data_IF_830052660023
#
_entry.id   IF_830052660023
#
_cell.length_a   1.000
_cell.length_b   1.000
_cell.length_c   1.000
_cell.angle_alpha   90.00
_cell.angle_beta   90.00
_cell.angle_gamma   90.00
#
_symmetry.space_group_name_H-M   'P 1'
#
loop_
_entity.id
_entity.type
_entity.pdbx_description
1 polymer ?
#
# COMPACT_ATOMS: atom_id res chain seq x y z
N UNK A 1 64.52 35.13 -31.18
CA UNK A 1 63.74 34.90 -31.89
C UNK A 1 63.34 33.26 -31.72
N UNK A 2 63.52 32.22 -30.63
CA UNK A 2 63.45 31.16 -30.82
C UNK A 2 62.87 30.81 -29.45
N UNK A 3 62.00 31.32 -28.76
CA UNK A 3 61.55 31.01 -27.39
C UNK A 3 60.14 30.54 -27.87
N UNK A 4 59.63 30.94 -28.66
CA UNK A 4 57.86 31.28 -29.02
C UNK A 4 57.55 29.49 -29.31
N UNK A 5 58.46 29.02 -30.06
CA UNK A 5 57.92 27.57 -30.69
C UNK A 5 58.00 26.75 -29.05
N UNK A 6 58.61 27.07 -28.01
CA UNK A 6 58.69 26.07 -26.68
C UNK A 6 57.31 26.07 -26.27
N UNK A 7 56.98 27.10 -26.32
CA UNK A 7 55.85 27.55 -25.59
C UNK A 7 54.21 26.78 -26.58
N UNK A 8 54.66 26.68 -27.68
CA UNK A 8 53.11 25.74 -28.20
C UNK A 8 53.50 24.66 -28.20
N UNK A 9 54.47 23.79 -28.11
CA UNK A 9 55.03 22.51 -27.69
C UNK A 9 54.25 21.82 -26.29
N UNK A 10 54.36 22.90 -25.14
CA UNK A 10 53.89 22.67 -24.20
C UNK A 10 52.30 22.89 -24.10
N UNK A 11 52.00 23.54 -24.77
CA UNK A 11 50.36 23.73 -24.93
C UNK A 11 49.77 22.17 -25.71
N UNK A 12 50.07 22.03 -26.69
CA UNK A 12 50.33 20.88 -27.37
C UNK A 12 50.35 19.46 -26.53
N UNK A 13 51.01 19.39 -25.60
CA UNK A 13 51.54 18.40 -24.48
C UNK A 13 50.10 18.56 -23.44
N UNK A 14 50.16 19.74 -23.25
CA UNK A 14 48.67 19.77 -22.39
C UNK A 14 47.27 19.06 -22.91
N UNK A 15 47.05 20.13 -23.96
CA UNK A 15 46.21 19.40 -24.74
C UNK A 15 46.20 18.12 -25.06
N UNK A 16 47.04 17.24 -25.28
CA UNK A 16 46.99 15.77 -25.51
C UNK A 16 47.03 15.21 -24.32
N UNK A 17 47.56 15.80 -23.19
CA UNK A 17 47.16 14.75 -21.76
C UNK A 17 45.54 15.16 -21.58
N UNK A 18 45.69 16.24 -21.47
CA UNK A 18 44.24 16.62 -21.50
C UNK A 18 43.00 15.58 -22.55
N UNK A 19 43.16 15.58 -23.36
CA UNK A 19 42.40 14.72 -24.10
C UNK A 19 42.58 13.10 -23.33
N UNK A 20 43.63 12.91 -23.26
CA UNK A 20 43.73 11.66 -22.39
C UNK A 20 43.09 11.22 -21.48
N UNK A 21 43.20 12.08 -20.53
CA UNK A 21 42.43 11.87 -19.41
C UNK A 21 41.02 11.67 -19.66
N UNK A 22 40.72 12.80 -20.43
CA UNK A 22 39.08 12.59 -20.90
C UNK A 22 38.67 11.46 -21.89
N UNK A 23 39.67 10.49 -22.38
CA UNK A 23 39.21 9.22 -22.80
C UNK A 23 39.47 8.34 -21.67
N UNK A 24 40.37 8.13 -20.84
CA UNK A 24 40.18 7.72 -19.57
C UNK A 24 39.33 7.32 -17.87
N UNK A 25 38.34 9.02 -18.52
CA UNK A 25 37.52 9.11 -17.34
C UNK A 25 36.11 8.99 -18.45
N UNK A 26 36.08 8.32 -19.77
CA UNK A 26 34.83 8.07 -20.52
C UNK A 26 34.51 6.60 -19.65
N UNK A 27 33.73 6.89 -18.47
CA UNK A 27 32.77 5.64 -18.17
C UNK A 27 32.35 4.90 -19.16
N UNK A 28 32.86 3.77 -19.55
CA UNK A 28 31.84 2.67 -20.39
C UNK A 28 30.52 2.74 -20.05
N UNK A 29 29.79 3.36 -20.65
CA UNK A 29 28.23 3.30 -20.71
C UNK A 29 27.63 2.23 -19.92
N UNK A 30 27.54 2.37 -18.31
CA UNK A 30 26.66 1.55 -17.77
C UNK A 30 25.75 0.73 -18.40
N UNK A 31 26.17 -0.83 -18.89
CA UNK A 31 24.92 -1.76 -19.94
C UNK A 31 23.73 -1.40 -19.54
N UNK A 32 23.04 -0.54 -19.99
CA UNK A 32 21.50 -0.54 -19.71
C UNK A 32 21.21 -2.08 -19.01
N UNK A 33 21.34 -2.37 -17.93
CA UNK A 33 20.58 -3.30 -17.21
C UNK A 33 19.45 -3.08 -17.53
N UNK A 34 19.04 -4.15 -18.25
CA UNK A 34 17.58 -4.28 -19.14
C UNK A 34 16.67 -4.09 -17.30
N UNK A 35 16.31 -2.94 -17.18
CA UNK A 35 15.19 -3.22 -16.09
C UNK A 35 14.54 -4.39 -16.03
N UNK A 36 15.34 -5.30 -15.12
CA UNK A 36 14.35 -6.92 -15.12
C UNK A 36 12.82 -6.51 -14.27
N UNK A 37 11.89 -6.41 -15.41
CA UNK A 37 10.49 -6.28 -15.20
C UNK A 37 10.07 -7.01 -13.72
N UNK A 38 9.66 -6.28 -13.23
CA UNK A 38 9.12 -6.22 -11.21
C UNK A 38 10.82 -6.20 -10.37
N UNK A 39 11.37 -5.33 -10.84
CA UNK A 39 12.46 -5.00 -10.16
C UNK A 39 12.28 -4.49 -8.28
N UNK A 40 12.76 -4.97 -7.40
CA UNK A 40 12.19 -4.48 -6.27
C UNK A 40 13.33 -3.67 -6.01
N UNK A 41 12.97 -2.04 -5.63
CA UNK A 41 14.12 -1.01 -4.92
C UNK A 41 14.39 -1.38 -3.79
N UNK A 42 13.55 -1.66 -2.88
CA UNK A 42 13.40 -1.34 -1.33
C UNK A 42 12.60 -2.00 -0.83
N UNK A 43 12.93 -3.32 -0.02
CA UNK A 43 11.91 -3.95 0.96
C UNK A 43 12.29 -3.62 2.51
N UNK A 44 11.41 -3.97 3.44
CA UNK A 44 11.66 -3.77 5.07
C UNK A 44 10.57 -4.79 5.06
N UNK A 45 10.89 -5.47 6.65
CA UNK A 45 10.49 -6.50 6.93
C UNK A 45 9.69 -5.29 8.63
N UNK A 46 8.75 -6.27 9.28
CA UNK A 46 8.05 -5.63 10.55
C UNK A 46 7.53 -4.16 9.93
N UNK A 47 6.84 -4.08 8.30
CA UNK A 47 6.74 -2.69 8.10
C UNK A 47 5.36 -2.22 8.87
N UNK A 48 5.93 -0.54 9.44
CA UNK A 48 4.65 0.14 9.95
C UNK A 48 4.59 1.43 9.46
N UNK A 49 3.06 1.39 9.08
CA UNK A 49 2.93 3.32 8.80
C UNK A 49 1.48 3.22 9.66
N UNK A 50 1.85 4.66 10.34
CA UNK A 50 1.05 5.31 10.62
C UNK A 50 0.64 6.85 10.31
N UNK A 51 -1.02 7.18 10.14
CA UNK A 51 -1.23 8.27 9.14
C UNK A 51 -2.10 8.68 10.62
N UNK A 52 -1.71 10.20 10.71
CA UNK A 52 -2.57 11.14 11.48
C UNK A 52 -3.77 11.80 11.44
N UNK A 53 -4.50 12.10 11.55
CA UNK A 53 -5.71 13.30 11.40
C UNK A 53 -5.05 14.80 11.25
N UNK A 54 -5.63 15.81 10.61
CA UNK A 54 -5.44 17.25 11.33
C UNK A 54 -5.06 17.66 12.47
N UNK A 55 -5.83 16.85 13.75
CA UNK A 55 -5.16 17.38 15.16
C UNK A 55 -4.50 16.00 15.67
N UNK A 56 -3.30 15.92 14.41
CA UNK A 56 -2.23 15.36 15.09
C UNK A 56 -2.40 13.47 16.32
N UNK A 57 -3.61 12.88 15.90
CA UNK A 57 -4.20 12.07 16.35
C UNK A 57 -4.73 10.55 15.40
N UNK A 58 -4.18 9.83 15.41
CA UNK A 58 -4.15 8.43 14.73
C UNK A 58 -5.14 7.78 14.27
N UNK A 59 -4.97 8.39 13.23
CA UNK A 59 -6.55 7.79 11.92
C UNK A 59 -6.16 6.52 11.65
N UNK A 60 -4.66 5.90 11.03
CA UNK A 60 -4.74 4.63 10.69
C UNK A 60 -3.42 4.36 11.32
N UNK A 61 -3.29 2.76 11.34
CA UNK A 61 -2.43 2.11 11.51
C UNK A 61 -2.24 0.87 10.18
N UNK A 62 -1.06 0.45 9.80
CA UNK A 62 -1.30 -0.85 8.70
C UNK A 62 0.20 -1.04 9.42
N UNK A 63 0.14 -2.10 9.59
CA UNK A 63 1.52 -3.11 9.92
C UNK A 63 1.43 -4.72 9.03
N UNK A 64 2.58 -4.97 8.19
CA UNK A 64 2.86 -5.89 7.46
C UNK A 64 4.27 -6.71 7.91
N UNK A 65 4.69 -8.13 7.85
CA UNK A 65 5.27 -8.73 7.63
C UNK A 65 6.46 -8.51 7.06
N UNK A 66 6.09 -8.08 5.76
CA UNK A 66 7.34 -7.74 4.63
C UNK A 66 6.86 -6.84 3.67
N UNK A 67 7.51 -5.93 3.34
CA UNK A 67 6.81 -5.25 2.60
C UNK A 67 8.11 -4.77 1.02
N UNK A 68 7.20 -4.89 0.06
CA UNK A 68 8.22 -4.65 -1.40
C UNK A 68 7.82 -3.68 -2.09
N UNK A 69 8.53 -2.47 -2.10
CA UNK A 69 8.76 -1.74 -3.63
C UNK A 69 8.85 -1.73 -5.13
N UNK A 70 7.79 -1.73 -5.88
CA UNK A 70 8.34 -2.40 -7.22
C UNK A 70 8.80 -0.74 -8.14
N UNK A 71 9.60 -0.74 -8.55
CA UNK A 71 10.49 0.66 -9.41
C UNK A 71 9.48 0.59 -10.63
N UNK A 72 8.96 -0.20 -11.10
CA UNK A 72 8.40 -0.51 -12.42
C UNK A 72 6.98 0.45 -12.45
N UNK A 73 6.42 0.05 -11.37
CA UNK A 73 4.89 0.52 -11.14
C UNK A 73 4.47 1.14 -10.28
N UNK A 74 5.50 1.47 -9.28
CA UNK A 74 5.10 2.63 -8.43
C UNK A 74 4.66 1.68 -7.01
N UNK A 75 4.02 0.44 -7.41
CA UNK A 75 3.50 -0.28 -6.53
C UNK A 75 3.89 -0.89 -4.78
N UNK A 76 3.03 -1.15 -3.84
CA UNK A 76 3.31 -1.81 -2.58
C UNK A 76 2.73 -2.87 -2.62
N UNK A 77 3.60 -4.11 -2.13
CA UNK A 77 3.09 -5.46 -1.95
C UNK A 77 3.34 -5.49 -0.04
N UNK A 78 2.65 -5.93 0.24
CA UNK A 78 2.05 -5.91 1.34
C UNK A 78 2.47 -7.56 1.88
N UNK A 79 2.69 -7.98 3.04
CA UNK A 79 2.45 -9.57 3.01
C UNK A 79 1.47 -9.60 4.50
N UNK A 80 1.07 -10.77 5.03
CA UNK A 80 -0.16 -10.02 5.97
C UNK A 80 -0.45 -9.10 6.69
N UNK A 81 -0.80 -7.97 6.35
CA UNK A 81 -1.07 -6.94 6.34
C UNK A 81 -2.24 -6.81 7.12
N UNK A 82 -2.36 -6.29 8.31
CA UNK A 82 -3.09 -5.43 9.37
C UNK A 82 -3.56 -4.20 9.02
N UNK A 83 -4.50 -3.92 8.98
CA UNK A 83 -4.75 -2.69 9.48
C UNK A 83 -5.66 -2.15 10.21
N UNK A 84 -5.64 -1.24 11.26
CA UNK A 84 -6.33 -0.66 11.92
C UNK A 84 -7.18 0.70 12.00
N UNK A 85 -8.43 0.88 11.76
CA UNK A 85 -8.81 1.94 11.13
C UNK A 85 -9.45 2.37 12.68
N UNK A 86 -8.91 3.84 12.92
CA UNK A 86 -9.44 4.55 14.24
C UNK A 86 -10.53 5.59 13.64
N UNK A 87 -11.59 5.35 14.74
CA UNK A 87 -12.80 6.03 14.95
C UNK A 87 -12.62 6.93 15.55
N UNK A 88 -13.84 8.06 16.43
CA UNK A 88 -14.18 9.07 16.91
C UNK A 88 -13.91 8.04 18.30
N UNK A 89 -13.57 9.10 19.06
CA UNK A 89 -13.19 8.36 21.03
C UNK A 89 -14.08 7.41 21.18
N UNK A 90 -13.98 6.24 22.51
CA UNK A 90 -15.11 5.47 23.09
C UNK A 90 -15.69 4.28 21.81
N UNK A 91 -15.14 4.46 20.46
CA UNK A 91 -15.93 3.29 19.63
C UNK A 91 -14.68 2.88 18.87
N UNK A 92 -14.58 1.59 19.20
CA UNK A 92 -13.44 0.83 19.12
C UNK A 92 -12.95 0.56 17.53
N UNK A 93 -11.81 0.22 17.01
CA UNK A 93 -11.22 0.45 15.37
C UNK A 93 -11.57 -1.04 14.74
N UNK A 94 -12.24 -0.63 13.25
CA UNK A 94 -11.88 -1.45 12.81
C UNK A 94 -10.97 -2.09 12.38
N UNK A 95 -10.76 -3.01 12.83
CA UNK A 95 -9.53 -4.44 11.97
C UNK A 95 -9.87 -5.13 11.22
N UNK A 96 -8.85 -4.86 9.99
CA UNK A 96 -8.81 -5.41 8.98
C UNK A 96 -7.21 -6.53 8.50
N UNK A 97 -7.85 -7.92 8.31
CA UNK A 97 -6.77 -8.41 8.17
C UNK A 97 -6.58 -9.23 6.80
N UNK A 98 -5.98 -9.08 5.71
CA UNK A 98 -5.57 -10.21 5.02
C UNK A 98 -4.16 -10.93 4.84
N UNK A 99 -4.17 -11.79 4.01
CA UNK A 99 -3.13 -12.59 3.09
C UNK A 99 -1.68 -11.65 2.90
N UNK A 100 -2.39 -10.80 1.84
CA UNK A 100 -1.56 -9.98 1.41
C UNK A 100 -2.40 -8.66 0.75
N UNK A 101 -1.74 -7.86 0.68
CA UNK A 101 -2.10 -6.39 -0.33
C UNK A 101 -1.25 -6.02 -1.33
N UNK A 102 -1.84 -4.95 -2.43
CA UNK A 102 -1.02 -4.24 -3.17
C UNK A 102 -1.51 -2.87 -2.89
N UNK A 103 -0.78 -1.77 -2.73
CA UNK A 103 -1.09 -0.29 -2.80
C UNK A 103 -0.35 0.14 -4.23
N UNK A 104 -1.38 0.86 -4.56
CA UNK A 104 -1.60 1.64 -5.73
C UNK A 104 -0.24 2.24 -5.87
N UNK A 105 0.31 3.12 -6.41
CA UNK A 105 1.42 3.96 -6.64
C UNK A 105 0.84 5.45 -6.11
N UNK A 106 -0.43 5.90 -6.38
CA UNK A 106 -1.17 6.62 -5.37
C UNK A 106 -1.11 6.87 -4.08
N UNK A 107 -0.64 5.65 -3.72
CA UNK A 107 -1.02 5.54 -1.93
C UNK A 107 -2.17 5.39 -1.80
N UNK A 108 -4.07 5.68 -2.34
CA UNK A 108 -5.15 5.98 -1.98
C UNK A 108 -5.49 4.94 -2.50
N UNK A 109 -5.49 3.79 -3.22
CA UNK A 109 -6.04 2.57 -3.35
C UNK A 109 -5.30 1.38 -2.96
N UNK A 110 -5.66 0.58 -2.23
CA UNK A 110 -5.18 -0.93 -1.49
C UNK A 110 -6.14 -1.91 -1.73
N UNK A 111 -5.60 -2.93 -2.72
CA UNK A 111 -6.25 -4.18 -2.77
C UNK A 111 -5.77 -5.71 -2.15
N UNK A 112 -7.10 -5.38 -1.12
CA UNK A 112 -6.62 -7.04 -0.07
C UNK A 112 -6.87 -8.02 -0.96
N UNK A 113 -5.82 -9.12 -1.31
CA UNK A 113 -6.23 -10.12 -1.94
C UNK A 113 -6.42 -11.73 -0.98
N UNK A 114 -6.29 -12.38 -1.19
CA UNK A 114 -6.96 -13.97 -0.63
C UNK A 114 -8.32 -13.60 0.48
N UNK A 115 -8.09 -14.27 1.39
CA UNK A 115 -9.21 -14.10 2.43
C UNK A 115 -9.23 -13.49 3.46
N UNK A 116 -9.92 -12.04 3.46
CA UNK A 116 -9.68 -11.03 4.18
C UNK A 116 -11.05 -11.34 5.26
N UNK A 117 -10.55 -10.58 6.47
CA UNK A 117 -11.54 -10.42 8.25
C UNK A 117 -11.75 -8.84 8.15
N UNK A 118 -12.74 -8.23 8.25
CA UNK A 118 -13.02 -7.04 8.80
C UNK A 118 -13.73 -7.51 9.95
N UNK A 119 -13.19 -7.14 11.26
CA UNK A 119 -13.68 -6.60 12.41
C UNK A 119 -14.00 -5.56 13.32
N UNK A 120 -14.82 -5.62 13.88
CA UNK A 120 -14.91 -4.51 15.09
C UNK A 120 -15.73 -4.61 16.43
N UNK A 121 -15.14 -4.63 17.39
CA UNK A 121 -15.32 -5.39 18.90
C UNK A 121 -16.78 -4.39 19.34
N UNK A 122 -17.31 -5.25 20.16
CA UNK A 122 -18.71 -4.48 20.79
C UNK A 122 -18.09 -3.28 21.21
N UNK A 123 -19.26 -2.08 21.37
CA UNK A 123 -19.11 -1.16 22.63
C UNK A 123 -20.30 -1.22 23.05
N UNK A 124 -20.32 0.09 23.74
CA UNK A 124 -21.88 0.04 24.61
C UNK A 124 -23.00 0.78 23.40
N UNK A 125 -23.80 0.31 23.32
CA UNK A 125 -25.23 0.09 22.42
C UNK A 125 -24.54 -0.37 21.07
N UNK A 126 -23.52 -1.01 20.63
CA UNK A 126 -23.26 -1.67 19.35
C UNK A 126 -22.80 -3.05 19.63
N UNK A 127 -23.56 -3.95 18.44
CA UNK A 127 -22.48 -5.10 18.85
C UNK A 127 -21.33 -5.05 18.01
N UNK A 128 -20.65 -6.65 18.06
CA UNK A 128 -19.71 -6.88 17.61
C UNK A 128 -19.89 -6.88 16.56
N UNK A 129 -19.34 -6.82 15.27
CA UNK A 129 -19.17 -7.03 13.99
C UNK A 129 -18.28 -7.76 13.07
N UNK A 130 -17.96 -8.46 12.36
CA UNK A 130 -16.77 -9.42 12.03
C UNK A 130 -17.90 -9.73 10.44
N UNK A 131 -16.64 -9.18 9.49
CA UNK A 131 -16.86 -9.53 7.82
C UNK A 131 -16.04 -10.61 7.21
N UNK A 132 -16.29 -11.37 6.52
CA UNK A 132 -15.45 -12.23 6.12
C UNK A 132 -15.74 -12.75 4.25
N UNK A 133 -14.56 -12.09 3.71
CA UNK A 133 -14.55 -11.89 2.29
C UNK A 133 -13.22 -12.04 1.81
N UNK A 134 -12.95 -12.14 0.53
CA UNK A 134 -12.10 -11.65 -0.37
C UNK A 134 -11.87 -11.01 -1.74
N UNK A 135 -10.43 -10.14 -1.88
CA UNK A 135 -10.09 -9.37 -2.74
C UNK A 135 -11.07 -8.12 -2.49
N UNK A 136 -11.07 -7.56 -1.28
CA UNK A 136 -11.31 -6.22 -0.56
C UNK A 136 -10.41 -5.08 -1.18
N UNK A 137 -10.93 -4.30 -2.62
CA UNK A 137 -10.34 -2.76 -2.47
C UNK A 137 -10.94 -1.80 -1.78
N UNK A 138 -9.84 -1.30 -1.10
CA UNK A 138 -10.14 -0.32 0.01
C UNK A 138 -9.46 1.12 -0.75
N UNK A 139 -10.55 1.81 -0.73
CA UNK A 139 -9.87 3.64 -1.36
C UNK A 139 -10.30 4.57 0.17
N UNK A 140 -8.80 4.44 0.83
CA UNK A 140 -8.41 5.22 1.90
C UNK A 140 -9.12 6.82 2.35
N UNK A 141 -8.71 7.28 1.03
CA UNK A 141 -8.97 8.73 1.37
C UNK A 141 -10.62 8.61 2.01
N UNK A 142 -11.56 7.95 1.04
CA UNK A 142 -12.87 7.91 1.60
C UNK A 142 -13.40 6.75 2.64
N UNK A 143 -12.61 6.48 3.06
CA UNK A 143 -12.59 5.06 3.90
C UNK A 143 -14.25 4.26 3.09
N UNK A 144 -13.65 4.09 2.04
CA UNK A 144 -15.00 3.30 0.96
C UNK A 144 -14.13 1.55 1.04
N UNK A 145 -14.95 0.84 1.08
CA UNK A 145 -14.34 -0.75 0.51
C UNK A 145 -15.57 -1.62 -0.33
N UNK A 146 -15.13 -2.20 -1.36
CA UNK A 146 -15.78 -3.16 -2.15
C UNK A 146 -15.15 -4.37 -2.20
N UNK A 147 -16.00 -5.35 -3.09
CA UNK A 147 -15.74 -6.13 -3.23
C UNK A 147 -16.90 -6.86 -4.33
N UNK A 148 -16.23 -7.81 -5.27
CA UNK A 148 -17.33 -8.63 -5.73
C UNK A 148 -17.30 -9.82 -5.61
N UNK A 149 -16.80 -10.27 -5.01
CA UNK A 149 -16.71 -11.90 -4.31
C UNK A 149 -17.42 -11.93 -2.62
N UNK A 150 -17.80 -13.34 -2.91
CA UNK A 150 -19.12 -13.78 -1.49
C UNK A 150 -18.81 -13.19 -0.41
N UNK A 151 -19.86 -12.67 0.26
CA UNK A 151 -19.20 -12.26 1.83
C UNK A 151 -20.03 -12.20 3.04
N UNK A 152 -19.70 -12.79 4.00
CA UNK A 152 -20.44 -13.48 5.26
C UNK A 152 -19.90 -12.05 6.41
N UNK A 153 -21.33 -11.93 6.75
CA UNK A 153 -21.42 -10.39 7.90
C UNK A 153 -21.88 -11.11 9.31
N UNK A 154 -21.48 -10.93 10.24
CA UNK A 154 -21.92 -11.90 11.38
C UNK A 154 -21.71 -10.70 12.74
N UNK A 155 -22.99 -10.78 13.47
CA UNK A 155 -23.48 -9.68 14.10
C UNK A 155 -24.32 -10.49 15.79
N UNK A 156 -23.72 -10.94 16.24
CA UNK A 156 -24.15 -12.00 17.12
C UNK A 156 -25.00 -11.90 17.61
N UNK A 157 -26.39 -12.39 17.71
CA UNK A 157 -26.88 -13.57 16.88
C UNK A 157 -26.77 -13.99 15.34
N UNK A 158 -26.72 -12.95 15.21
CA UNK A 158 -27.43 -12.35 13.78
C UNK A 158 -26.04 -13.35 12.43
N UNK A 159 -26.45 -13.38 11.40
CA UNK A 159 -25.49 -13.87 10.33
C UNK A 159 -25.98 -13.63 8.75
N UNK A 160 -25.81 -12.91 8.31
CA UNK A 160 -26.33 -12.62 6.97
C UNK A 160 -25.09 -12.61 5.78
N UNK A 161 -25.32 -13.55 4.46
CA UNK A 161 -24.08 -13.97 3.89
C UNK A 161 -25.06 -13.32 2.08
N UNK A 162 -23.94 -12.81 1.31
CA UNK A 162 -24.07 -12.40 0.08
C UNK A 162 -23.35 -12.21 -1.36
N UNK A 163 -23.42 -12.12 -2.54
CA UNK A 163 -22.29 -11.82 -3.48
C UNK A 163 -21.94 -10.32 -3.37
N UNK A 164 -21.26 -9.61 -3.26
CA UNK A 164 -20.74 -8.23 -3.91
C UNK A 164 -20.89 -7.42 -2.60
N UNK A 165 -19.81 -6.54 -2.24
CA UNK A 165 -20.45 -6.03 -0.69
C UNK A 165 -19.71 -4.67 -1.18
N UNK A 166 -20.35 -3.70 -0.56
CA UNK A 166 -20.04 -2.26 -0.36
C UNK A 166 -19.95 -1.49 0.97
N UNK A 167 -18.85 -1.26 1.62
CA UNK A 167 -18.74 -0.56 2.87
C UNK A 167 -17.75 0.82 2.66
N UNK A 168 -18.78 1.80 3.36
CA UNK A 168 -18.45 3.22 4.24
C UNK A 168 -18.10 2.79 5.58
N UNK A 169 -16.74 3.03 6.38
CA UNK A 169 -16.23 2.75 7.78
C UNK A 169 -16.12 4.17 8.23
N UNK A 170 -16.54 5.07 7.83
CA UNK A 170 -16.82 6.35 8.65
C UNK A 170 -18.47 6.55 8.86
N UNK A 171 -18.54 6.93 9.98
CA UNK A 171 -19.82 7.55 10.34
C UNK A 171 -20.81 8.27 10.00
N UNK A 172 -22.07 8.26 9.40
CA UNK A 172 -22.71 6.64 9.69
C UNK A 172 -22.02 5.50 8.65
N UNK A 173 -21.53 4.23 9.80
CA UNK A 173 -21.23 2.96 8.91
C UNK A 173 -22.45 2.56 7.82
N UNK A 174 -22.02 2.39 6.67
CA UNK A 174 -23.16 1.65 5.86
C UNK A 174 -22.30 0.89 4.72
N UNK A 175 -23.01 -0.67 5.29
CA UNK A 175 -22.65 -1.73 4.95
C UNK A 175 -23.94 -2.23 3.57
N UNK A 176 -23.33 -2.58 2.61
CA UNK A 176 -24.55 -2.80 1.47
C UNK A 176 -24.46 -4.50 0.89
N UNK A 177 -24.55 -5.94 0.57
CA UNK A 177 -24.60 -6.21 -0.14
C UNK A 177 -25.57 -6.30 -1.11
N UNK A 178 -25.13 -6.52 -1.71
CA UNK A 178 -25.28 -6.71 -4.16
C UNK A 178 -26.26 -7.70 -4.03
N UNK A 179 -25.90 -8.93 -4.29
CA UNK A 179 -26.93 -9.85 -4.63
C UNK A 179 -26.80 -11.18 -4.05
N UNK A 180 -27.87 -12.38 -3.90
CA UNK A 180 -27.46 -13.08 -3.44
C UNK A 180 -27.69 -13.36 -2.01
N UNK A 181 -28.34 -12.37 -1.06
CA UNK A 181 -28.58 -12.02 0.37
C UNK A 181 -29.33 -13.02 0.74
N UNK A 182 -28.77 -13.58 2.01
CA UNK A 182 -29.65 -14.92 2.58
C UNK A 182 -29.08 -14.21 4.28
N UNK A 183 -30.00 -14.23 4.92
CA UNK A 183 -29.98 -13.72 6.20
C UNK A 183 -30.69 -14.99 7.27
N UNK A 184 -30.17 -15.07 8.43
CA UNK A 184 -30.38 -15.90 9.34
C UNK A 184 -30.36 -14.67 10.72
N UNK A 185 -31.43 -15.22 11.34
CA UNK A 185 -31.86 -13.57 12.74
C UNK A 185 -32.77 -14.83 13.69
N UNK A 186 -31.82 -14.41 14.89
CA UNK A 186 -32.50 -15.25 16.16
C UNK A 186 -33.77 -13.97 16.75
N UNK A 187 -34.59 -14.05 16.87
CA UNK A 187 -36.12 -13.66 17.14
C UNK A 187 -36.16 -13.87 18.94
N UNK A 188 -35.70 -13.10 19.70
CA UNK A 188 -35.72 -12.98 21.07
C UNK A 188 -36.96 -12.85 21.19
#
# INVERSE_FOLDING_TARGET
>A
MFNDYRSYWVVLLLALVSWGIVQLTEEKEKTVFLAQKNSVDYFSFDYRKKELDVNGRIKSLLVAREMKHYKDDGTIHLTQPVMTLYNQEGIPPWIIESESAVVEADGDNLLLQGKTVISRAAAKGKKSLKIITSELKVHLPTSYAETRKWSQIISPPDKTTGTGMKVIFKAPVKLTLLSRVKGRYEVH
#
